data_IF_564735233716
#
_entry.id   IF_564735233716
#
_cell.length_a   1.000
_cell.length_b   1.000
_cell.length_c   1.000
_cell.angle_alpha   90.00
_cell.angle_beta   90.00
_cell.angle_gamma   90.00
#
_symmetry.space_group_name_H-M   'P 1'
#
loop_
_entity.id
_entity.type
_entity.pdbx_description
1 polymer ?
#
# COMPACT_ATOMS: atom_id res chain seq x y z
N UNK A 1 -40.73 50.18 28.75
CA UNK A 1 -41.81 49.58 29.31
C UNK A 1 -42.02 48.75 28.44
N UNK A 2 -42.37 47.45 28.57
CA UNK A 2 -42.49 46.50 29.24
C UNK A 2 -42.48 44.56 29.07
N UNK A 3 -41.42 44.11 29.64
CA UNK A 3 -41.73 42.84 30.51
C UNK A 3 -41.95 41.69 29.51
N UNK A 4 -41.43 40.42 29.93
CA UNK A 4 -40.69 40.03 30.66
C UNK A 4 -40.56 38.36 29.91
N UNK A 5 -39.11 37.54 30.02
CA UNK A 5 -39.37 36.20 29.50
C UNK A 5 -39.15 35.62 30.96
N UNK A 6 -40.18 34.44 30.65
CA UNK A 6 -40.80 33.64 32.03
C UNK A 6 -40.07 32.33 31.39
N UNK A 7 -38.91 31.58 32.20
CA UNK A 7 -38.15 29.96 32.41
C UNK A 7 -39.48 29.57 32.62
N UNK A 8 -38.85 28.37 32.82
CA UNK A 8 -39.98 27.15 33.49
C UNK A 8 -40.11 25.69 33.46
N UNK A 9 -39.00 24.49 32.46
CA UNK A 9 -39.21 23.22 33.34
C UNK A 9 -40.35 22.57 33.44
N UNK A 10 -41.04 21.33 32.61
CA UNK A 10 -39.88 20.37 32.88
C UNK A 10 -41.22 19.32 32.16
N UNK A 11 -40.75 18.04 31.99
CA UNK A 11 -39.24 16.80 31.87
C UNK A 11 -39.67 15.74 30.87
N UNK A 12 -38.50 14.66 30.86
CA UNK A 12 -38.40 13.74 30.27
C UNK A 12 -38.83 12.61 29.08
N UNK A 13 -37.93 12.37 27.94
CA UNK A 13 -37.92 11.18 27.77
C UNK A 13 -36.87 10.46 27.20
N UNK A 14 -36.08 9.40 27.93
CA UNK A 14 -35.09 9.12 27.81
C UNK A 14 -35.52 8.03 26.77
N UNK A 15 -35.08 7.45 25.51
CA UNK A 15 -34.50 6.15 24.78
C UNK A 15 -33.38 6.36 24.63
N UNK A 16 -32.19 6.07 24.47
CA UNK A 16 -32.13 4.16 24.99
C UNK A 16 -32.37 3.70 23.54
N UNK A 17 -31.04 3.67 22.66
CA UNK A 17 -30.65 2.44 21.62
C UNK A 17 -29.81 3.09 21.17
N UNK A 18 -28.51 1.89 21.72
CA UNK A 18 -28.26 1.15 21.49
C UNK A 18 -27.24 0.97 19.78
N UNK A 19 -25.89 1.52 19.95
CA UNK A 19 -24.82 1.62 19.06
C UNK A 19 -24.55 0.41 18.94
N UNK A 20 -24.93 -0.34 17.84
CA UNK A 20 -24.84 -1.59 17.28
C UNK A 20 -22.70 -1.49 17.29
N UNK A 21 -22.56 -2.97 17.40
CA UNK A 21 -20.91 -2.76 17.44
C UNK A 21 -20.86 -2.62 16.37
N UNK A 22 -22.17 -2.96 14.85
CA UNK A 22 -21.79 -2.53 13.69
C UNK A 22 -21.83 -1.12 13.30
N UNK A 23 -21.73 0.07 13.48
CA UNK A 23 -21.81 1.17 13.30
C UNK A 23 -20.36 1.79 13.14
N UNK A 24 -19.49 0.90 13.01
CA UNK A 24 -18.00 1.47 12.77
C UNK A 24 -17.61 1.57 11.36
N UNK A 25 -17.13 2.79 10.60
CA UNK A 25 -16.96 2.72 9.46
C UNK A 25 -16.40 1.75 8.40
N UNK A 26 -16.82 1.43 7.94
CA UNK A 26 -16.28 0.12 6.64
C UNK A 26 -15.24 0.33 5.96
N UNK A 27 -14.45 1.26 6.10
CA UNK A 27 -13.08 1.59 5.54
C UNK A 27 -11.83 1.27 5.80
N UNK A 28 -11.58 0.00 6.92
CA UNK A 28 -10.75 -0.04 7.51
C UNK A 28 -10.01 -1.47 7.42
N UNK A 29 -11.23 -2.35 7.33
CA UNK A 29 -10.95 -3.67 6.86
C UNK A 29 -9.84 -4.58 6.34
N UNK A 30 -9.49 -4.13 5.11
CA UNK A 30 -8.52 -4.63 4.99
C UNK A 30 -6.96 -3.86 4.30
N UNK A 31 -6.83 -2.93 4.88
CA UNK A 31 -5.56 -2.60 4.57
C UNK A 31 -4.27 -3.14 4.72
N UNK A 32 -3.62 -3.09 3.95
CA UNK A 32 -2.68 -4.38 3.56
C UNK A 32 -0.87 -3.49 2.86
N UNK A 33 0.06 -4.40 3.17
CA UNK A 33 1.35 -3.43 2.89
C UNK A 33 1.59 -4.42 1.18
N UNK A 34 1.42 -3.41 0.27
CA UNK A 34 2.13 -3.64 -1.12
C UNK A 34 3.35 -4.32 -1.57
N UNK A 35 3.79 -5.12 -2.20
CA UNK A 35 4.62 -5.95 -2.67
C UNK A 35 5.08 -5.63 -4.20
N UNK A 36 6.34 -4.86 -4.28
CA UNK A 36 6.76 -4.87 -5.62
C UNK A 36 8.14 -5.03 -5.88
N UNK A 37 8.27 -5.86 -6.59
CA UNK A 37 9.96 -6.58 -6.72
C UNK A 37 10.47 -6.09 -8.15
N UNK A 38 11.71 -5.55 -7.83
CA UNK A 38 12.65 -4.93 -9.34
C UNK A 38 13.68 -5.55 -9.56
N UNK A 39 14.09 -5.94 -10.66
CA UNK A 39 15.32 -6.63 -10.68
C UNK A 39 15.57 -6.38 -12.27
N UNK A 40 17.13 -6.55 -12.41
CA UNK A 40 17.61 -6.47 -14.25
C UNK A 40 16.87 -8.00 -14.70
N UNK A 41 16.74 -7.36 -16.09
CA UNK A 41 16.84 -8.69 -17.41
C UNK A 41 15.52 -9.16 -16.70
N UNK A 42 15.54 -10.37 -16.02
CA UNK A 42 14.40 -11.26 -15.80
C UNK A 42 14.48 -11.60 -14.44
N UNK A 43 15.31 -10.88 -13.45
CA UNK A 43 15.41 -11.37 -12.25
C UNK A 43 14.11 -11.21 -11.12
N UNK A 44 13.11 -10.10 -11.65
CA UNK A 44 12.32 -10.08 -10.54
C UNK A 44 11.25 -10.86 -10.87
N UNK A 45 11.33 -11.12 -12.31
CA UNK A 45 9.52 -12.29 -12.49
C UNK A 45 9.72 -13.66 -12.05
N UNK A 46 11.29 -13.78 -12.56
CA UNK A 46 11.62 -15.47 -12.01
C UNK A 46 12.20 -15.59 -10.85
N UNK A 47 12.98 -14.76 -9.75
CA UNK A 47 12.81 -15.07 -8.52
C UNK A 47 11.10 -15.36 -7.91
N UNK A 48 10.08 -14.62 -8.31
CA UNK A 48 8.85 -14.31 -8.05
C UNK A 48 8.18 -15.92 -8.39
N UNK A 49 8.47 -16.23 -9.39
CA UNK A 49 8.30 -17.71 -10.15
C UNK A 49 9.19 -18.98 -9.30
N UNK A 50 10.16 -18.84 -8.79
CA UNK A 50 10.92 -19.96 -7.98
C UNK A 50 10.31 -19.68 -6.41
N UNK A 51 9.96 -18.92 -6.09
CA UNK A 51 9.44 -18.27 -4.77
C UNK A 51 8.10 -18.90 -4.39
N UNK A 52 6.86 -18.85 -5.44
CA UNK A 52 5.52 -19.43 -5.62
C UNK A 52 6.01 -21.04 -5.95
N UNK A 53 7.22 -21.46 -6.64
CA UNK A 53 7.02 -22.80 -6.40
C UNK A 53 7.38 -23.71 -5.14
N UNK A 54 7.68 -22.71 -4.46
CA UNK A 54 8.48 -23.37 -2.74
C UNK A 54 7.39 -23.50 -2.15
N UNK A 55 6.20 -21.90 -2.04
CA UNK A 55 5.14 -21.63 -1.57
C UNK A 55 4.57 -21.27 -2.32
N UNK A 56 3.56 -21.78 -2.64
CA UNK A 56 2.12 -21.94 -3.46
C UNK A 56 0.88 -20.68 -3.17
N UNK A 57 1.25 -20.08 -2.19
CA UNK A 57 -0.14 -19.72 -1.27
C UNK A 57 0.62 -18.45 -0.92
N UNK A 58 0.20 -17.27 -0.36
CA UNK A 58 0.65 -16.03 0.75
C UNK A 58 1.42 -15.06 -0.30
N UNK A 59 1.73 -15.45 -2.15
CA UNK A 59 2.23 -14.37 -2.73
C UNK A 59 1.28 -13.86 -3.71
N UNK A 60 0.14 -13.51 -3.52
CA UNK A 60 -0.81 -13.16 -4.20
C UNK A 60 -0.69 -11.50 -3.53
N UNK A 61 -0.92 -11.18 -4.85
CA UNK A 61 -0.75 -9.43 -5.22
C UNK A 61 0.76 -9.00 -5.42
N UNK A 62 1.60 -9.59 -4.88
CA UNK A 62 2.66 -9.50 -5.43
C UNK A 62 3.49 -8.88 -6.66
N UNK A 63 3.87 -7.88 -6.95
CA UNK A 63 4.19 -7.50 -8.08
C UNK A 63 5.53 -7.40 -8.79
N UNK A 64 5.73 -7.43 -10.14
CA UNK A 64 6.93 -7.41 -10.63
C UNK A 64 7.22 -6.61 -11.71
N UNK A 65 8.25 -5.94 -11.64
CA UNK A 65 8.90 -4.81 -12.72
C UNK A 65 10.38 -5.88 -13.59
N UNK A 66 10.46 -5.61 -14.13
CA UNK A 66 11.81 -6.09 -15.10
C UNK A 66 11.66 -5.20 -15.47
N UNK A 67 13.81 -4.60 -15.24
CA UNK A 67 14.00 -3.27 -15.62
C UNK A 67 14.69 -3.89 -16.84
N UNK A 68 14.64 -2.94 -17.68
CA UNK A 68 15.42 -2.80 -19.18
C UNK A 68 16.77 -2.58 -18.64
N UNK A 69 17.96 -1.65 -19.64
CA UNK A 69 18.85 -1.24 -19.72
C UNK A 69 18.77 -0.25 -19.23
N UNK A 70 19.42 0.81 -18.29
CA UNK A 70 19.52 1.80 -18.09
C UNK A 70 18.09 2.48 -17.29
N UNK A 71 17.78 4.30 -17.21
CA UNK A 71 16.24 4.43 -16.77
C UNK A 71 16.20 4.83 -18.35
N UNK A 72 14.60 4.52 -18.42
CA UNK A 72 13.90 5.33 -19.50
C UNK A 72 12.41 5.89 -18.88
N UNK A 73 12.25 6.77 -19.57
CA UNK A 73 10.99 6.80 -19.06
C UNK A 73 9.16 6.18 -19.20
N UNK A 74 9.54 5.22 -19.89
CA UNK A 74 8.96 3.85 -19.87
C UNK A 74 8.96 2.86 -19.01
N UNK A 75 10.19 2.94 -18.37
CA UNK A 75 10.33 2.30 -16.94
C UNK A 75 10.16 2.76 -15.54
N UNK A 76 10.17 4.22 -15.66
CA UNK A 76 9.95 5.39 -14.61
C UNK A 76 8.19 5.26 -14.94
N UNK A 77 7.39 5.25 -15.96
CA UNK A 77 6.12 5.38 -16.06
C UNK A 77 5.92 3.92 -15.43
N UNK A 78 6.08 2.87 -15.64
CA UNK A 78 5.78 1.64 -15.40
C UNK A 78 6.04 1.26 -13.55
N UNK A 79 6.88 2.32 -13.47
CA UNK A 79 7.25 1.69 -11.89
C UNK A 79 6.12 2.39 -11.41
N UNK A 80 5.96 4.03 -11.53
CA UNK A 80 4.99 4.73 -11.11
C UNK A 80 3.61 3.81 -11.19
N UNK A 81 3.20 3.43 -12.12
CA UNK A 81 1.64 2.50 -12.33
C UNK A 81 2.01 1.34 -11.48
N UNK A 82 2.67 0.48 -11.28
CA UNK A 82 2.90 -0.54 -10.54
C UNK A 82 2.74 -0.37 -9.13
N UNK A 83 3.55 1.15 -8.68
CA UNK A 83 3.18 1.24 -7.18
C UNK A 83 2.22 1.69 -6.61
N UNK A 84 1.64 2.64 -7.31
CA UNK A 84 -0.04 2.70 -7.44
C UNK A 84 -1.20 1.64 -7.03
N UNK A 85 -0.86 0.70 -8.23
CA UNK A 85 -2.05 -0.68 -7.73
C UNK A 85 -1.26 -1.33 -6.85
N UNK A 86 0.32 -1.49 -6.03
CA UNK A 86 0.37 -2.08 -5.82
C UNK A 86 0.04 -1.57 -4.03
N UNK A 87 0.13 -0.16 -3.79
CA UNK A 87 -0.61 0.37 -2.56
C UNK A 87 -1.91 0.07 -2.39
N UNK A 88 -2.14 -0.48 -1.28
CA UNK A 88 -3.75 -1.03 -0.73
C UNK A 88 -3.98 -0.36 0.82
N UNK A 89 -3.22 0.69 0.99
CA UNK A 89 -3.50 1.44 2.06
C UNK A 89 -2.73 1.65 3.30
N UNK A 90 -1.32 1.08 3.36
CA UNK A 90 -0.37 0.90 3.72
C UNK A 90 1.05 1.10 3.47
N UNK A 91 1.17 1.50 2.21
CA UNK A 91 2.30 1.79 1.48
C UNK A 91 2.72 0.73 0.69
N UNK A 92 4.11 0.53 0.21
CA UNK A 92 4.65 -0.43 -0.37
C UNK A 92 6.08 -0.41 -0.34
N UNK A 93 6.36 -1.89 -0.09
CA UNK A 93 7.83 -2.04 0.08
C UNK A 93 8.28 -2.91 -1.49
N UNK A 94 9.27 -1.76 -1.90
CA UNK A 94 9.94 -2.36 -2.91
C UNK A 94 11.00 -3.04 -2.48
N UNK A 95 11.32 -4.69 -3.04
CA UNK A 95 12.70 -4.76 -3.15
C UNK A 95 13.28 -4.91 -4.13
N UNK A 96 14.47 -4.33 -4.36
CA UNK A 96 15.24 -4.34 -5.23
C UNK A 96 16.66 -5.29 -5.52
N UNK A 97 16.96 -5.92 -6.55
CA UNK A 97 18.17 -7.08 -6.71
C UNK A 97 19.48 -5.76 -6.23
N UNK A 98 20.00 -4.91 -6.68
CA UNK A 98 20.83 -4.05 -6.00
C UNK A 98 20.71 -2.41 -6.05
N UNK A 99 21.04 -1.91 -4.83
CA UNK A 99 21.15 -0.35 -4.60
C UNK A 99 21.74 0.26 -6.03
N UNK A 100 21.41 1.70 -5.77
CA UNK A 100 22.47 2.19 -6.89
C UNK A 100 22.08 2.59 -8.16
N UNK A 101 21.34 1.76 -8.29
CA UNK A 101 20.53 1.59 -9.70
C UNK A 101 19.33 2.50 -10.07
N UNK A 102 19.24 3.68 -11.23
CA UNK A 102 18.46 4.58 -11.63
C UNK A 102 16.98 4.01 -11.30
N UNK A 103 16.55 2.71 -11.46
CA UNK A 103 14.98 2.30 -10.97
C UNK A 103 14.96 2.63 -9.85
N UNK A 104 15.76 2.50 -8.64
CA UNK A 104 15.64 2.88 -7.08
C UNK A 104 15.31 4.00 -6.97
N UNK A 105 15.74 5.05 -7.92
CA UNK A 105 15.87 6.55 -7.50
C UNK A 105 14.63 7.08 -8.20
N UNK A 106 13.99 6.39 -8.76
CA UNK A 106 12.46 6.27 -9.50
C UNK A 106 11.40 6.44 -8.80
N UNK A 107 11.54 4.99 -7.76
CA UNK A 107 10.63 4.52 -6.87
C UNK A 107 11.18 5.56 -5.53
N UNK A 108 11.62 5.87 -4.95
CA UNK A 108 12.03 7.01 -4.15
C UNK A 108 11.36 8.85 -4.35
N UNK A 109 11.73 8.73 -5.71
CA UNK A 109 10.95 10.36 -6.06
C UNK A 109 9.16 10.29 -6.62
N UNK A 110 9.01 9.07 -6.71
CA UNK A 110 7.39 9.14 -6.79
C UNK A 110 6.54 8.38 -5.43
N UNK A 111 7.10 10.01 -4.49
CA UNK A 111 6.56 9.44 -3.09
C UNK A 111 5.50 10.20 -3.20
N UNK A 112 4.59 10.58 -4.49
CA UNK A 112 3.57 11.90 -4.66
C UNK A 112 2.19 10.96 -4.10
N UNK A 113 2.31 11.00 -2.97
CA UNK A 113 0.92 10.08 -1.72
C UNK A 113 1.32 8.84 -1.86
N UNK A 114 2.27 7.92 -2.03
CA UNK A 114 2.68 6.89 -1.47
C UNK A 114 3.74 6.62 -0.30
N UNK A 115 3.44 6.12 0.77
CA UNK A 115 4.61 5.16 1.66
C UNK A 115 5.28 4.14 0.74
N UNK A 116 6.74 4.66 0.36
CA UNK A 116 7.45 3.14 -0.07
C UNK A 116 8.58 3.41 0.75
N UNK A 117 8.84 2.18 1.08
CA UNK A 117 10.06 1.92 1.49
C UNK A 117 11.02 1.08 1.00
N UNK A 118 12.19 0.98 0.22
CA UNK A 118 13.10 0.34 -0.66
C UNK A 118 14.26 -0.84 0.16
N UNK A 119 13.84 -2.00 0.02
CA UNK A 119 15.02 -2.89 0.16
C UNK A 119 16.08 -3.60 -0.75
N UNK A 120 17.20 -3.66 -0.60
CA UNK A 120 17.79 -3.79 -1.78
C UNK A 120 18.75 -5.58 -1.18
N UNK A 121 18.89 -5.92 -2.28
CA UNK A 121 19.49 -7.25 -1.82
C UNK A 121 18.60 -8.88 -1.88
N UNK A 122 17.86 -8.21 -3.23
CA UNK A 122 16.78 -9.25 -3.66
C UNK A 122 17.35 -10.79 -3.49
N UNK A 123 16.01 -12.07 -2.99
CA UNK A 123 16.83 -13.16 -2.65
C UNK A 123 15.66 -14.23 -2.57
N UNK A 124 15.75 -14.80 -2.32
CA UNK A 124 14.15 -16.19 -2.11
C UNK A 124 14.53 -16.32 -0.76
N UNK A 125 15.03 -15.88 0.01
CA UNK A 125 14.61 -15.97 1.67
C UNK A 125 13.85 -14.15 2.37
N UNK A 126 14.02 -13.80 1.17
CA UNK A 126 13.35 -12.29 1.57
C UNK A 126 11.81 -12.75 0.92
N UNK A 127 11.48 -13.17 -0.08
CA UNK A 127 10.18 -13.91 -0.46
C UNK A 127 9.23 -14.67 -0.07
N UNK A 128 9.96 -15.41 1.01
CA UNK A 128 9.65 -16.81 1.73
C UNK A 128 8.96 -16.39 3.04
#
# INVERSE_FOLDING_TARGET
MLQSHHAGHTPTTLDGGGGSPDDAPLDEVDARVGVVILGHAHTASQLLAAARAIMPAGLEGVMTVDAGTGETPVLQATLCTTIARADQGRGVVMIVDLFGASPCACGLRERAGHEVVVLSGLNLAMLL
#
